data_IF_005058672604
#
_entry.id   IF_005058672604
#
_cell.length_a   1.000
_cell.length_b   1.000
_cell.length_c   1.000
_cell.angle_alpha   90.00
_cell.angle_beta   90.00
_cell.angle_gamma   90.00
#
_symmetry.space_group_name_H-M   'P 1'
#
loop_
_entity.id
_entity.type
_entity.pdbx_description
1 polymer ?
#
# COMPACT_ATOMS: atom_id res chain seq x y z
N UNK A 1 -48.06 -52.33 -7.83
CA UNK A 1 -47.67 -51.18 -9.20
C UNK A 1 -47.91 -50.06 -8.98
N UNK A 2 -46.23 -49.32 -8.50
CA UNK A 2 -46.31 -47.94 -8.30
C UNK A 2 -45.97 -47.30 -9.30
N UNK A 3 -46.47 -46.34 -10.34
CA UNK A 3 -46.68 -45.60 -11.79
C UNK A 3 -45.17 -44.66 -11.47
N UNK A 4 -44.27 -44.40 -11.71
CA UNK A 4 -43.28 -43.11 -11.84
C UNK A 4 -43.96 -42.15 -12.86
N UNK A 5 -44.21 -41.06 -12.62
CA UNK A 5 -44.69 -39.83 -13.36
C UNK A 5 -43.28 -39.43 -13.90
N UNK A 6 -43.07 -39.27 -14.94
CA UNK A 6 -41.86 -38.54 -15.43
C UNK A 6 -42.43 -37.08 -16.37
N UNK A 7 -41.68 -35.93 -14.78
CA UNK A 7 -42.06 -34.66 -15.27
C UNK A 7 -41.14 -34.04 -16.41
N UNK A 8 -42.49 -33.98 -17.40
CA UNK A 8 -41.43 -33.49 -18.61
C UNK A 8 -41.60 -31.77 -18.46
N UNK A 9 -39.72 -31.34 -18.20
CA UNK A 9 -39.34 -30.34 -17.95
C UNK A 9 -39.72 -29.59 -19.12
N UNK A 10 -40.28 -28.14 -19.57
CA UNK A 10 -40.62 -27.95 -20.99
C UNK A 10 -38.82 -26.93 -21.11
N UNK A 11 -38.95 -27.46 -22.38
CA UNK A 11 -37.61 -26.85 -23.01
C UNK A 11 -37.91 -25.50 -22.50
N UNK A 12 -38.33 -24.72 -22.62
CA UNK A 12 -37.90 -23.35 -21.93
C UNK A 12 -37.30 -23.08 -20.57
N UNK A 13 -37.70 -23.93 -19.59
CA UNK A 13 -37.12 -23.59 -18.55
C UNK A 13 -35.66 -24.38 -18.52
N UNK A 14 -35.06 -24.97 -19.33
CA UNK A 14 -34.23 -26.12 -19.29
C UNK A 14 -32.91 -25.20 -20.30
N UNK A 15 -33.52 -24.06 -20.79
CA UNK A 15 -32.34 -23.62 -21.83
C UNK A 15 -32.84 -22.12 -20.84
N UNK A 16 -33.41 -21.39 -20.60
CA UNK A 16 -33.30 -20.59 -18.96
C UNK A 16 -32.24 -20.79 -17.97
N UNK A 17 -32.51 -22.24 -17.37
CA UNK A 17 -31.47 -22.48 -16.56
C UNK A 17 -30.07 -22.69 -17.13
N UNK A 18 -29.52 -23.05 -18.12
CA UNK A 18 -28.36 -23.25 -18.64
C UNK A 18 -27.61 -21.79 -18.85
N UNK A 19 -28.44 -21.02 -19.59
CA UNK A 19 -28.01 -19.33 -19.72
C UNK A 19 -28.19 -18.73 -18.44
N UNK A 20 -28.58 -19.01 -17.63
CA UNK A 20 -28.54 -18.21 -16.00
C UNK A 20 -26.99 -18.80 -15.06
N UNK A 21 -26.73 -20.37 -15.66
CA UNK A 21 -25.46 -21.13 -14.95
C UNK A 21 -24.63 -20.12 -15.94
N UNK A 22 -24.34 -19.99 -17.21
CA UNK A 22 -23.10 -19.49 -17.70
C UNK A 22 -23.04 -18.22 -17.01
N UNK A 23 -24.20 -17.39 -17.21
CA UNK A 23 -24.04 -16.29 -16.98
C UNK A 23 -22.99 -15.82 -15.47
N UNK A 24 -23.63 -16.75 -14.07
CA UNK A 24 -23.17 -16.83 -12.95
C UNK A 24 -21.85 -17.37 -13.14
N UNK A 25 -21.40 -18.28 -13.92
CA UNK A 25 -20.32 -18.60 -14.08
C UNK A 25 -19.24 -17.93 -14.68
N UNK A 26 -19.79 -16.38 -15.62
CA UNK A 26 -18.61 -15.66 -15.98
C UNK A 26 -18.88 -14.56 -14.68
N UNK A 27 -19.71 -14.27 -14.45
CA UNK A 27 -19.60 -13.48 -13.36
C UNK A 27 -18.85 -13.62 -11.99
N UNK A 28 -19.13 -15.04 -12.06
CA UNK A 28 -17.65 -15.80 -10.81
C UNK A 28 -16.23 -15.46 -11.15
N UNK A 29 -16.11 -15.81 -12.48
CA UNK A 29 -15.18 -15.67 -12.99
C UNK A 29 -14.30 -14.51 -13.09
N UNK A 30 -15.21 -13.41 -13.54
CA UNK A 30 -14.75 -11.85 -13.91
C UNK A 30 -14.57 -11.63 -12.39
N UNK A 31 -15.50 -11.41 -11.13
CA UNK A 31 -14.78 -11.26 -9.64
C UNK A 31 -14.29 -11.79 -9.53
N UNK A 32 -13.54 -13.24 -9.55
CA UNK A 32 -12.56 -13.66 -9.22
C UNK A 32 -11.05 -13.14 -9.39
N UNK A 33 -10.88 -13.18 -11.04
CA UNK A 33 -10.08 -12.48 -11.75
C UNK A 33 -9.62 -10.88 -10.58
N UNK A 34 -10.92 -10.05 -10.68
CA UNK A 34 -10.76 -8.79 -10.11
C UNK A 34 -10.35 -9.01 -8.84
N UNK A 35 -10.75 -9.63 -8.13
CA UNK A 35 -10.37 -9.81 -6.67
C UNK A 35 -9.01 -10.68 -6.02
N UNK A 36 -8.67 -11.51 -7.49
CA UNK A 36 -7.32 -11.72 -7.21
C UNK A 36 -6.01 -10.72 -8.11
N UNK A 37 -6.34 -9.75 -8.35
CA UNK A 37 -5.72 -8.74 -8.95
C UNK A 37 -5.37 -7.20 -8.23
N UNK A 38 -6.94 -6.33 -7.96
CA UNK A 38 -7.17 -5.03 -7.23
C UNK A 38 -7.73 -5.58 -5.89
N UNK A 39 -7.31 -4.73 -4.76
CA UNK A 39 -7.65 -4.53 -3.76
C UNK A 39 -8.25 -2.96 -3.71
N UNK A 40 -9.26 -3.01 -2.55
CA UNK A 40 -9.61 -1.70 -2.22
C UNK A 40 -8.36 -1.62 -0.77
N UNK A 41 -7.77 -0.14 -1.02
CA UNK A 41 -7.21 -0.08 0.34
C UNK A 41 -7.60 1.36 1.18
N UNK A 42 -7.95 1.57 2.68
CA UNK A 42 -8.93 2.13 3.08
C UNK A 42 -7.74 2.73 3.86
N UNK A 43 -7.53 4.21 4.02
CA UNK A 43 -6.55 4.74 4.92
C UNK A 43 -7.42 5.46 6.33
N UNK A 44 -7.59 4.92 7.59
CA UNK A 44 -8.93 5.23 8.67
C UNK A 44 -8.39 6.05 9.24
N UNK A 45 -6.61 7.04 8.96
CA UNK A 45 -6.25 8.26 9.56
C UNK A 45 -6.90 9.35 9.59
N UNK A 46 -6.64 10.03 10.59
CA UNK A 46 -7.74 11.86 10.53
C UNK A 46 -7.19 12.44 9.56
N UNK A 47 -6.07 12.64 9.07
CA UNK A 47 -5.00 13.01 7.94
C UNK A 47 -4.33 12.01 6.85
N UNK A 48 -4.79 11.33 5.98
CA UNK A 48 -4.32 10.20 5.43
C UNK A 48 -3.46 10.74 4.44
N UNK A 49 -2.11 10.07 4.41
CA UNK A 49 -0.88 10.15 4.25
C UNK A 49 -0.66 10.20 2.54
N UNK A 50 -1.63 9.74 1.97
CA UNK A 50 -1.63 10.60 0.23
C UNK A 50 -2.50 11.39 0.12
N UNK A 51 -3.31 12.35 1.07
CA UNK A 51 -4.20 12.92 0.59
C UNK A 51 -5.60 12.87 0.31
N UNK A 52 -5.82 11.24 0.07
CA UNK A 52 -7.11 10.27 0.19
C UNK A 52 -6.92 9.22 1.04
N UNK A 53 -8.63 8.62 1.48
CA UNK A 53 -8.80 7.64 2.24
C UNK A 53 -9.38 6.56 1.71
N UNK A 54 -9.14 6.32 0.31
CA UNK A 54 -9.58 4.92 -0.49
C UNK A 54 -8.59 4.94 -1.59
N UNK A 55 -8.15 3.71 -2.02
CA UNK A 55 -7.15 3.68 -3.00
C UNK A 55 -7.49 2.63 -3.34
N UNK A 56 -7.41 2.07 -5.26
CA UNK A 56 -7.45 1.26 -5.58
C UNK A 56 -5.82 1.16 -6.03
N UNK A 57 -6.13 -0.28 -5.61
CA UNK A 57 -3.94 -1.45 -5.42
C UNK A 57 -4.21 -2.27 -6.60
N UNK A 58 -3.17 -2.17 -7.86
CA UNK A 58 -3.26 -3.11 -8.71
C UNK A 58 -1.81 -4.13 -7.91
N UNK A 59 -2.29 -5.55 -7.44
CA UNK A 59 -1.51 -6.38 -6.88
C UNK A 59 -0.41 -7.19 -7.83
N UNK A 60 -0.84 -6.83 -9.06
CA UNK A 60 0.01 -7.44 -9.74
C UNK A 60 1.12 -6.36 -10.65
N UNK A 61 0.76 -5.12 -10.36
CA UNK A 61 1.55 -3.67 -11.03
C UNK A 61 2.95 -4.06 -9.97
N UNK A 62 3.72 -5.02 -10.07
CA UNK A 62 5.22 -5.13 -9.58
C UNK A 62 6.07 -4.50 -10.90
N UNK A 63 6.29 -3.34 -10.91
CA UNK A 63 7.65 -2.61 -11.56
C UNK A 63 8.68 -3.08 -11.94
N UNK A 64 9.61 -3.05 -12.57
CA UNK A 64 10.92 -3.73 -12.78
C UNK A 64 11.64 -2.81 -12.34
N UNK A 65 11.43 -1.77 -12.64
CA UNK A 65 11.91 -0.13 -11.76
C UNK A 65 10.49 0.39 -11.37
N UNK A 66 10.92 1.18 -10.38
CA UNK A 66 10.37 1.70 -9.23
C UNK A 66 10.10 2.97 -9.44
N UNK A 67 9.25 4.15 -10.18
CA UNK A 67 9.05 5.34 -10.83
C UNK A 67 9.07 6.27 -9.52
N UNK A 68 9.87 7.08 -9.54
CA UNK A 68 10.02 8.33 -8.50
C UNK A 68 8.77 8.79 -8.81
N UNK A 69 7.70 9.68 -7.34
CA UNK A 69 6.96 10.16 -7.57
C UNK A 69 5.29 9.41 -7.61
N UNK A 70 5.84 8.15 -7.69
CA UNK A 70 4.58 7.34 -7.74
C UNK A 70 4.09 6.74 -6.37
N UNK A 71 2.63 6.36 -6.00
CA UNK A 71 2.27 5.87 -5.22
C UNK A 71 2.63 4.38 -4.82
N UNK A 72 3.30 4.05 -4.14
CA UNK A 72 3.23 2.53 -3.43
C UNK A 72 2.40 1.21 -2.58
N UNK A 73 1.92 0.50 -2.26
CA UNK A 73 1.82 -0.19 -1.29
C UNK A 73 2.67 -1.38 -0.85
N UNK A 74 2.86 -1.14 0.45
CA UNK A 74 3.86 -2.48 0.62
C UNK A 74 3.63 -2.84 2.29
N UNK A 75 4.02 -3.81 2.67
CA UNK A 75 3.96 -4.40 3.76
C UNK A 75 4.69 -4.42 4.88
N UNK A 76 4.81 -3.23 5.82
CA UNK A 76 6.29 -3.38 6.71
C UNK A 76 6.15 -3.92 8.08
N UNK A 77 6.96 -4.59 8.33
CA UNK A 77 7.15 -5.02 9.97
C UNK A 77 8.04 -4.10 10.81
N UNK A 78 6.98 -3.60 10.99
CA UNK A 78 7.37 -2.33 12.63
C UNK A 78 7.62 -3.10 13.51
N UNK A 79 8.61 -3.18 14.30
CA UNK A 79 9.26 -3.60 15.60
C UNK A 79 8.19 -2.26 16.25
N UNK A 80 7.12 -2.56 16.88
CA UNK A 80 6.82 -1.73 17.91
C UNK A 80 7.69 -0.43 18.91
N UNK A 81 7.77 0.76 18.61
CA UNK A 81 8.63 1.76 19.24
C UNK A 81 8.30 2.11 20.48
N UNK A 82 7.36 2.18 21.26
CA UNK A 82 6.98 1.45 22.53
C UNK A 82 5.57 0.80 23.26
N UNK A 83 5.68 0.03 23.96
CA UNK A 83 4.41 -0.99 24.35
C UNK A 83 4.70 -2.17 24.24
N UNK A 84 3.63 -2.58 25.25
CA UNK A 84 3.77 -3.63 25.93
C UNK A 84 3.69 -5.04 25.59
N UNK A 85 3.37 -4.90 23.77
CA UNK A 85 3.69 -5.76 22.83
C UNK A 85 4.40 -6.31 21.86
N UNK A 86 5.24 -7.37 22.41
CA UNK A 86 6.44 -7.44 21.73
C UNK A 86 6.33 -7.54 20.31
N UNK A 87 5.25 -8.32 19.85
CA UNK A 87 4.78 -9.24 18.37
C UNK A 87 5.24 -8.59 17.17
N UNK A 88 5.82 -8.63 16.04
CA UNK A 88 5.98 -7.78 15.37
C UNK A 88 4.42 -7.51 14.69
N UNK A 89 3.99 -6.10 14.35
CA UNK A 89 2.79 -6.71 13.78
C UNK A 89 3.36 -5.65 12.33
N UNK A 90 2.45 -6.24 11.61
CA UNK A 90 2.52 -6.21 9.56
C UNK A 90 1.32 -5.41 9.42
N UNK A 91 1.75 -4.47 8.58
CA UNK A 91 1.08 -2.97 8.36
C UNK A 91 1.15 -3.40 7.01
N UNK A 92 0.11 -2.74 6.29
CA UNK A 92 0.17 -2.35 4.99
C UNK A 92 0.34 -0.90 4.67
N UNK A 93 0.91 -0.16 4.33
CA UNK A 93 1.66 1.18 4.20
C UNK A 93 1.23 1.39 2.64
N UNK A 94 0.74 2.96 2.48
CA UNK A 94 0.94 3.61 1.22
C UNK A 94 1.22 4.60 1.30
N UNK A 95 2.38 4.91 0.37
CA UNK A 95 3.28 6.15 0.44
C UNK A 95 3.64 6.40 -1.00
N UNK A 96 4.58 7.27 -1.40
CA UNK A 96 5.05 7.56 -2.39
C UNK A 96 6.56 7.76 -2.86
N UNK A 97 7.40 6.92 -3.35
CA UNK A 97 8.03 6.64 -3.63
C UNK A 97 9.25 8.49 -3.95
N UNK A 98 9.91 8.82 -3.35
CA UNK A 98 11.00 9.94 -3.28
C UNK A 98 11.80 9.94 -3.80
N UNK A 99 12.79 8.68 -3.67
CA UNK A 99 14.16 8.03 -4.04
C UNK A 99 14.44 7.07 -3.91
N UNK A 100 15.53 6.50 -5.21
CA UNK A 100 15.65 5.12 -5.44
C UNK A 100 17.08 4.74 -5.13
N UNK A 101 17.63 3.60 -5.74
CA UNK A 101 18.95 3.16 -6.17
C UNK A 101 20.05 4.68 -6.36
N UNK A 102 20.78 4.59 -5.93
CA UNK A 102 21.68 5.65 -6.78
C UNK A 102 21.73 7.16 -6.15
N UNK A 103 20.61 7.37 -5.95
CA UNK A 103 20.13 8.67 -4.76
C UNK A 103 20.93 9.03 -3.85
N UNK A 104 21.33 9.87 -3.27
CA UNK A 104 21.80 10.82 -2.31
C UNK A 104 20.55 11.55 -1.25
N UNK A 105 20.32 10.73 0.16
CA UNK A 105 19.18 11.64 0.72
C UNK A 105 20.21 12.20 2.01
N UNK A 106 19.14 12.95 2.35
CA UNK A 106 20.00 13.99 3.78
C UNK A 106 19.31 14.48 4.90
N UNK A 107 19.30 13.90 5.68
CA UNK A 107 18.44 14.73 6.86
C UNK A 107 19.44 15.92 8.02
N UNK A 108 19.29 16.89 7.25
CA UNK A 108 19.83 17.74 8.32
C UNK A 108 20.09 17.74 9.83
N UNK A 109 20.67 18.29 10.58
CA UNK A 109 20.68 18.43 12.10
C UNK A 109 19.31 19.33 12.93
N UNK A 110 18.96 20.22 12.03
CA UNK A 110 18.01 20.97 11.81
C UNK A 110 16.42 20.33 11.33
N UNK A 111 16.82 19.27 10.99
CA UNK A 111 15.52 18.29 10.58
C UNK A 111 14.69 18.32 8.84
N UNK A 112 15.62 19.27 8.30
CA UNK A 112 15.56 19.34 6.77
C UNK A 112 15.88 17.90 5.88
N UNK A 113 15.00 17.36 5.02
CA UNK A 113 15.24 16.05 4.07
C UNK A 113 15.71 17.03 2.64
N UNK A 114 16.25 16.21 2.35
CA UNK A 114 17.20 16.46 1.14
C UNK A 114 16.93 15.11 -0.12
N UNK A 115 16.96 15.01 -1.16
CA UNK A 115 17.17 14.24 -2.30
C UNK A 115 18.30 15.03 -3.31
N UNK A 116 19.37 14.44 -3.18
CA UNK A 116 19.89 14.92 -4.36
C UNK A 116 20.15 16.38 -4.14
N UNK A 117 20.64 16.67 -2.96
CA UNK A 117 20.93 18.32 -2.76
C UNK A 117 19.53 19.54 -2.48
N UNK A 118 18.28 19.04 -3.05
CA UNK A 118 17.42 19.37 -3.13
C UNK A 118 16.04 19.46 -2.13
N UNK A 119 15.82 20.46 -1.23
CA UNK A 119 15.08 20.20 -0.07
C UNK A 119 13.49 19.91 -1.08
N UNK A 120 13.09 18.29 -0.04
CA UNK A 120 11.78 17.48 -0.28
C UNK A 120 11.17 18.07 0.76
N UNK A 121 11.08 18.08 2.33
CA UNK A 121 10.63 18.91 3.43
C UNK A 121 11.70 19.47 4.49
N UNK A 122 10.92 20.80 4.78
CA UNK A 122 11.44 21.36 5.82
C UNK A 122 11.93 21.38 7.28
N UNK A 123 10.89 20.05 7.44
CA UNK A 123 10.92 19.67 8.46
C UNK A 123 10.81 17.99 9.41
N UNK A 124 10.81 17.69 10.50
CA UNK A 124 10.60 16.76 11.49
C UNK A 124 9.69 16.55 12.25
N UNK A 125 8.38 16.76 11.95
CA UNK A 125 7.51 17.40 13.10
C UNK A 125 7.07 16.20 14.19
N UNK A 126 7.21 14.67 14.00
CA UNK A 126 7.00 13.55 14.52
C UNK A 126 8.14 13.80 15.22
N UNK A 127 9.57 14.43 15.18
CA UNK A 127 10.31 13.79 16.31
C UNK A 127 9.86 14.26 17.67
N UNK A 128 9.64 15.53 18.11
CA UNK A 128 9.33 15.25 19.47
C UNK A 128 8.03 14.68 19.95
N UNK A 129 7.03 13.62 18.91
CA UNK A 129 5.89 13.22 19.63
C UNK A 129 6.83 11.66 19.81
N UNK A 130 8.42 11.27 18.66
CA UNK A 130 9.12 9.95 19.30
C UNK A 130 9.66 9.80 20.27
N UNK A 131 9.73 11.52 21.37
CA UNK A 131 10.27 11.99 21.57
C UNK A 131 11.79 12.17 21.39
N UNK A 132 12.12 12.66 20.63
CA UNK A 132 13.37 12.58 19.80
C UNK A 132 14.22 14.55 19.70
N UNK A 133 14.85 15.05 19.75
CA UNK A 133 15.66 15.62 18.83
C UNK A 133 15.62 15.39 17.09
N UNK A 134 15.33 16.48 16.15
CA UNK A 134 15.67 16.00 14.87
C UNK A 134 17.31 15.68 14.72
N UNK A 135 18.06 16.20 15.20
CA UNK A 135 19.17 15.70 15.19
C UNK A 135 19.64 13.87 14.99
N UNK A 136 18.74 13.50 15.72
CA UNK A 136 18.58 12.17 16.13
C UNK A 136 18.86 10.73 14.69
N UNK A 137 17.52 12.06 14.38
CA UNK A 137 17.24 11.66 12.95
C UNK A 137 18.30 11.55 11.47
N UNK A 138 19.86 12.79 11.98
CA UNK A 138 20.06 13.20 10.78
C UNK A 138 21.48 12.08 10.40
N UNK A 139 21.44 11.96 9.02
CA UNK A 139 21.78 11.24 7.85
C UNK A 139 22.37 12.07 6.45
N UNK A 140 23.50 11.38 5.96
CA UNK A 140 23.40 11.16 4.93
C UNK A 140 24.15 9.75 3.93
N UNK A 141 23.20 9.71 3.13
CA UNK A 141 24.02 8.12 2.76
C UNK A 141 23.43 8.41 1.24
N UNK A 142 24.00 7.61 0.46
CA UNK A 142 23.44 7.07 -1.24
C UNK A 142 22.90 5.94 -0.99
N UNK A 143 21.63 5.76 -1.39
CA UNK A 143 20.51 4.75 -1.41
C UNK A 143 21.40 3.66 -2.50
N UNK A 144 21.59 2.47 -1.63
CA UNK A 144 22.17 1.10 -1.94
C UNK A 144 20.82 0.23 -3.03
N UNK A 145 21.53 -0.56 -3.82
CA UNK A 145 20.73 -1.55 -4.94
C UNK A 145 19.56 -2.09 -4.25
N UNK A 146 18.31 -1.76 -4.34
CA UNK A 146 17.04 -2.33 -4.14
C UNK A 146 16.90 -1.66 -2.45
N UNK A 147 17.35 -0.38 -2.08
CA UNK A 147 16.96 0.61 -1.22
C UNK A 147 15.95 1.82 -1.86
N UNK A 148 15.34 1.78 -1.15
CA UNK A 148 13.32 2.72 -1.69
C UNK A 148 13.49 3.66 -0.68
N UNK A 149 13.53 4.91 -1.21
CA UNK A 149 12.75 5.93 -0.10
C UNK A 149 11.45 6.51 0.04
N UNK A 150 10.42 5.94 0.96
CA UNK A 150 9.25 6.34 0.70
C UNK A 150 8.55 7.44 1.73
N UNK A 151 7.74 8.39 1.12
CA UNK A 151 7.43 9.47 1.88
C UNK A 151 5.85 9.77 1.70
N UNK A 152 4.92 10.71 2.88
CA UNK A 152 3.62 10.58 2.99
C UNK A 152 3.57 12.51 2.19
N UNK A 153 2.43 12.58 1.21
CA UNK A 153 2.53 13.63 0.89
C UNK A 153 1.98 14.41 2.09
N UNK A 154 1.78 14.21 3.43
CA UNK A 154 1.59 15.07 4.43
C UNK A 154 2.63 15.57 5.21
N UNK A 155 3.09 15.93 6.28
CA UNK A 155 3.84 16.61 6.57
C UNK A 155 4.34 15.69 7.75
N UNK A 156 3.27 15.25 8.53
CA UNK A 156 2.94 15.11 9.84
C UNK A 156 3.10 13.13 9.26
N UNK A 157 3.55 12.65 8.21
CA UNK A 157 3.37 11.46 7.78
C UNK A 157 4.29 10.83 8.58
N UNK A 158 3.95 9.21 8.74
CA UNK A 158 5.30 8.75 9.67
C UNK A 158 6.14 7.93 8.36
N UNK A 159 6.63 7.96 8.03
CA UNK A 159 7.87 7.65 6.43
C UNK A 159 8.95 7.17 7.09
N UNK A 160 9.75 7.42 5.73
CA UNK A 160 11.33 6.82 5.68
C UNK A 160 12.10 7.87 6.20
N UNK A 161 11.85 9.02 6.63
CA UNK A 161 12.36 10.13 7.04
C UNK A 161 12.91 9.45 8.70
N UNK A 162 11.97 8.55 9.28
CA UNK A 162 11.73 8.46 11.15
C UNK A 162 12.53 6.93 10.61
N UNK A 163 11.89 5.72 9.66
CA UNK A 163 12.28 4.71 9.79
C UNK A 163 13.51 4.25 8.57
N UNK A 164 13.98 4.82 7.29
CA UNK A 164 15.13 4.70 6.52
C UNK A 164 14.80 4.23 5.65
N UNK A 165 15.51 3.89 4.98
CA UNK A 165 15.05 2.77 3.50
C UNK A 165 14.41 1.76 3.55
#
# INVERSE_FOLDING_TARGET
MRTFSTMKMKKGYVSFGVKALILAALLSSLFTFFTARFRIGIDDQKVPCLGHHVYFIDLKRVEAKPVKGEAYSFVIRLRPLAGKDKRSQEFTWAKRLAAVEGDTIEITKDGKFLVNGTVVRDSLPLAAKLGKEPEYFSRRQVLKKGELYFLGDTETSYDSRYWGP
#
